data_IF_215711893217
#
_entry.id   IF_215711893217
#
_cell.length_a   1.000
_cell.length_b   1.000
_cell.length_c   1.000
_cell.angle_alpha   90.00
_cell.angle_beta   90.00
_cell.angle_gamma   90.00
#
_symmetry.space_group_name_H-M   'P 1'
#
loop_
_entity.id
_entity.type
_entity.pdbx_description
1 polymer ?
#
# COMPACT_ATOMS: atom_id res chain seq x y z
N UNK A 1 -5.51 0.58 -15.16
CA UNK A 1 -5.91 2.15 -15.44
C UNK A 1 -4.27 2.92 -14.54
N UNK A 2 -4.00 3.95 -15.51
CA UNK A 2 -2.93 4.61 -13.82
C UNK A 2 -3.87 5.29 -13.05
N UNK A 3 -2.66 5.26 -11.98
CA UNK A 3 -3.16 6.37 -10.96
C UNK A 3 -2.85 7.47 -11.57
N UNK A 4 -4.61 8.51 -11.57
CA UNK A 4 -4.42 9.94 -12.31
C UNK A 4 -3.08 10.71 -11.04
N UNK A 5 -3.03 11.32 -11.78
CA UNK A 5 -2.00 12.92 -11.37
C UNK A 5 -3.25 13.78 -10.23
N UNK A 6 -2.82 13.95 -9.56
CA UNK A 6 -3.29 15.51 -8.82
C UNK A 6 -3.47 16.26 -9.78
N UNK A 7 -3.95 16.95 -9.84
CA UNK A 7 -4.43 18.19 -10.89
C UNK A 7 -3.44 19.16 -11.22
N UNK A 8 -2.62 19.36 -9.30
CA UNK A 8 -1.83 20.56 -9.55
C UNK A 8 -0.35 19.81 -10.27
N UNK A 9 -0.41 18.27 -9.67
CA UNK A 9 0.88 17.55 -10.35
C UNK A 9 0.52 17.16 -12.09
N UNK A 10 -0.64 17.05 -12.63
CA UNK A 10 -0.93 17.34 -13.98
C UNK A 10 -0.39 19.01 -14.72
N UNK A 11 -0.72 19.91 -13.97
CA UNK A 11 -0.34 20.85 -14.34
C UNK A 11 1.46 20.94 -14.53
N UNK A 12 2.27 21.10 -13.58
CA UNK A 12 3.46 20.75 -13.75
C UNK A 12 4.02 19.58 -14.30
N UNK A 13 3.23 18.58 -14.93
CA UNK A 13 3.73 17.36 -15.17
C UNK A 13 3.78 18.60 -17.24
N UNK A 14 2.60 18.98 -16.80
CA UNK A 14 2.91 19.36 -18.53
C UNK A 14 3.78 20.40 -18.82
N UNK A 15 4.00 21.47 -17.56
CA UNK A 15 4.80 22.51 -17.75
C UNK A 15 6.44 21.99 -18.21
N UNK A 16 6.57 20.49 -17.47
CA UNK A 16 8.05 20.05 -17.33
C UNK A 16 8.15 19.67 -18.59
N UNK A 17 6.89 18.49 -19.38
CA UNK A 17 7.16 17.59 -20.86
C UNK A 17 7.02 17.80 -21.41
N UNK A 18 6.01 19.12 -21.75
CA UNK A 18 5.25 19.85 -22.65
C UNK A 18 3.91 18.88 -23.14
N UNK A 19 3.63 17.54 -22.35
CA UNK A 19 2.73 16.69 -22.46
C UNK A 19 2.00 16.96 -21.66
N UNK A 20 0.53 16.48 -22.16
CA UNK A 20 -1.21 16.86 -21.62
C UNK A 20 -0.67 15.85 -20.30
N UNK A 21 -0.51 14.42 -20.86
CA UNK A 21 -0.57 13.64 -19.85
C UNK A 21 0.37 12.54 -19.92
N UNK A 22 1.16 12.00 -18.51
CA UNK A 22 1.98 10.97 -18.42
C UNK A 22 1.86 9.83 -19.08
N UNK A 23 2.69 8.93 -19.80
CA UNK A 23 2.76 7.37 -20.37
C UNK A 23 1.96 6.01 -19.29
N UNK A 24 3.29 6.90 -18.22
CA UNK A 24 2.76 6.00 -17.11
C UNK A 24 3.26 6.77 -15.56
N UNK A 25 2.96 6.71 -14.48
CA UNK A 25 3.04 7.67 -13.42
C UNK A 25 2.81 6.69 -12.19
N UNK A 26 3.76 6.88 -10.97
CA UNK A 26 4.09 5.96 -9.98
C UNK A 26 4.04 6.75 -8.98
N UNK A 27 3.26 6.81 -7.78
CA UNK A 27 3.50 7.71 -6.49
C UNK A 27 4.28 6.72 -6.03
N UNK A 28 5.35 7.80 -5.41
CA UNK A 28 6.50 7.23 -4.45
C UNK A 28 6.42 8.12 -3.15
N UNK A 29 7.01 7.36 -1.67
CA UNK A 29 6.80 7.95 -0.31
C UNK A 29 7.94 8.72 -0.03
N UNK A 30 8.61 9.25 -0.67
CA UNK A 30 10.09 10.34 -0.43
C UNK A 30 9.89 10.79 -1.78
N UNK A 31 10.64 12.28 -0.94
CA UNK A 31 11.76 13.20 -2.15
C UNK A 31 13.03 12.52 -2.54
N UNK A 32 13.33 13.23 -3.24
CA UNK A 32 14.59 12.88 -4.40
C UNK A 32 16.27 12.62 -3.40
N UNK A 33 15.20 13.80 -2.07
CA UNK A 33 16.60 13.81 -1.39
C UNK A 33 16.07 12.62 -0.04
N UNK A 34 15.50 11.81 -0.21
CA UNK A 34 15.47 10.73 0.67
C UNK A 34 14.58 11.53 1.80
N UNK A 35 13.75 12.86 1.69
CA UNK A 35 13.06 12.79 3.23
C UNK A 35 11.68 12.46 2.90
N UNK A 36 11.28 12.55 4.19
CA UNK A 36 9.63 12.02 3.82
C UNK A 36 8.59 12.99 3.22
N UNK A 37 8.23 12.57 2.43
CA UNK A 37 7.00 13.55 1.15
C UNK A 37 6.09 12.95 0.61
N UNK A 38 5.36 14.35 -0.30
CA UNK A 38 5.06 13.00 -1.47
C UNK A 38 5.71 13.36 -2.66
N UNK A 39 5.73 12.05 -3.38
CA UNK A 39 6.56 12.13 -4.76
C UNK A 39 5.50 11.52 -5.67
N UNK A 40 6.30 11.97 -7.22
CA UNK A 40 5.66 11.02 -8.89
C UNK A 40 6.97 10.98 -9.47
N UNK A 41 7.00 10.00 -9.92
CA UNK A 41 7.56 9.81 -11.39
C UNK A 41 6.62 9.45 -12.14
N UNK A 42 6.79 10.05 -13.71
CA UNK A 42 6.08 10.20 -14.41
C UNK A 42 6.41 10.71 -15.88
N UNK A 43 6.35 9.30 -16.81
CA UNK A 43 6.99 9.50 -18.16
C UNK A 43 6.34 9.97 -18.81
N UNK A 44 7.35 10.18 -19.93
CA UNK A 44 6.62 10.76 -21.46
C UNK A 44 7.35 9.57 -22.29
N UNK A 45 7.54 10.06 -23.87
CA UNK A 45 7.97 9.47 -24.41
C UNK A 45 9.74 9.77 -24.74
N UNK A 46 9.77 10.70 -24.18
CA UNK A 46 11.54 11.64 -24.30
C UNK A 46 12.21 11.36 -22.87
N UNK A 47 11.35 10.85 -21.82
CA UNK A 47 12.05 10.94 -20.44
C UNK A 47 11.02 9.99 -19.50
N UNK A 48 11.65 10.94 -18.00
CA UNK A 48 11.04 10.66 -17.01
C UNK A 48 11.21 12.11 -15.77
N UNK A 49 9.85 12.82 -15.18
CA UNK A 49 10.03 13.45 -14.35
C UNK A 49 9.75 13.11 -13.09
N UNK A 50 10.45 13.41 -12.25
CA UNK A 50 9.77 13.57 -10.45
C UNK A 50 9.47 14.67 -10.28
N UNK A 51 8.37 14.91 -9.79
CA UNK A 51 7.55 15.80 -9.41
C UNK A 51 7.52 15.42 -7.53
N UNK A 52 8.00 16.35 -6.60
CA UNK A 52 8.03 16.04 -5.27
C UNK A 52 7.72 17.75 -4.49
N UNK A 53 6.94 16.96 -3.24
CA UNK A 53 6.71 18.04 -2.00
C UNK A 53 6.93 17.61 -1.10
N UNK A 54 7.92 18.25 -0.04
CA UNK A 54 7.73 18.33 1.89
C UNK A 54 6.41 19.24 1.87
N UNK A 55 6.04 19.11 3.55
CA UNK A 55 5.19 19.75 4.08
C UNK A 55 5.66 21.20 3.71
N UNK A 56 5.05 22.50 3.75
CA UNK A 56 5.76 24.06 4.14
C UNK A 56 6.85 24.40 2.72
N UNK A 57 7.08 23.15 2.32
CA UNK A 57 8.28 23.81 1.22
C UNK A 57 7.48 23.59 -0.33
N UNK A 58 8.43 24.37 -1.37
CA UNK A 58 8.10 24.65 -2.70
C UNK A 58 8.37 23.05 -3.24
N UNK A 59 7.53 22.89 -4.22
CA UNK A 59 7.63 21.46 -4.92
C UNK A 59 9.18 21.55 -5.72
N UNK A 60 9.44 20.18 -5.85
CA UNK A 60 10.78 19.61 -6.00
C UNK A 60 10.06 19.36 -7.55
N UNK A 61 11.08 19.85 -8.33
CA UNK A 61 10.99 19.19 -9.71
C UNK A 61 12.02 18.89 -10.54
N UNK A 62 12.56 17.57 -11.04
CA UNK A 62 13.52 17.17 -11.88
C UNK A 62 13.23 16.50 -13.31
N UNK A 63 14.14 16.63 -13.84
CA UNK A 63 13.32 15.90 -15.35
C UNK A 63 14.74 15.15 -15.97
N UNK A 64 14.61 14.35 -16.32
CA UNK A 64 15.44 13.41 -16.77
C UNK A 64 15.12 12.91 -18.47
N UNK A 65 15.94 13.45 -19.18
CA UNK A 65 15.46 12.61 -20.79
C UNK A 65 16.06 11.33 -20.55
N UNK A 66 15.12 10.66 -21.63
CA UNK A 66 15.56 9.08 -21.45
C UNK A 66 16.95 8.62 -21.51
N UNK A 67 18.07 9.39 -22.53
CA UNK A 67 19.81 8.80 -22.88
C UNK A 67 20.65 9.25 -21.43
N UNK A 68 19.64 10.47 -20.85
CA UNK A 68 20.77 10.58 -19.13
C UNK A 68 20.58 9.89 -18.19
N UNK A 69 19.65 8.71 -18.47
CA UNK A 69 18.69 7.77 -17.40
C UNK A 69 19.65 6.25 -17.82
N UNK A 70 20.68 5.63 -17.12
CA UNK A 70 21.51 4.74 -16.98
C UNK A 70 20.51 3.53 -16.55
N UNK A 71 19.83 3.18 -15.88
CA UNK A 71 19.24 2.55 -14.78
C UNK A 71 17.87 3.02 -14.66
N UNK A 72 17.01 1.94 -14.06
CA UNK A 72 15.77 2.00 -14.12
C UNK A 72 15.40 0.87 -13.49
N UNK A 73 15.08 0.39 -12.41
CA UNK A 73 15.01 -1.32 -11.97
C UNK A 73 14.77 -1.09 -10.69
N UNK A 74 13.29 -2.27 -10.72
CA UNK A 74 12.36 -2.45 -9.14
C UNK A 74 12.85 -3.57 -8.34
N UNK A 75 13.52 -3.07 -7.12
CA UNK A 75 14.03 -4.05 -6.07
C UNK A 75 13.00 -4.21 -5.05
N UNK A 76 12.85 -5.70 -4.97
CA UNK A 76 11.75 -5.82 -4.03
C UNK A 76 12.39 -6.31 -2.54
N UNK A 77 11.93 -5.21 -1.54
CA UNK A 77 12.55 -5.60 -0.28
C UNK A 77 11.24 -5.99 0.91
N UNK A 78 12.07 -6.99 1.59
CA UNK A 78 10.68 -8.26 2.45
C UNK A 78 9.82 -6.93 3.08
N UNK A 79 9.65 -5.25 3.30
CA UNK A 79 8.32 -4.81 3.40
C UNK A 79 8.24 -3.87 2.20
N UNK A 80 8.36 -3.87 1.03
CA UNK A 80 7.80 -2.97 0.16
C UNK A 80 8.70 -2.94 -0.90
N UNK A 81 8.64 -2.15 -1.66
CA UNK A 81 9.08 -1.86 -3.07
C UNK A 81 9.66 -0.59 -3.63
N UNK A 82 10.76 -0.98 -3.98
CA UNK A 82 11.83 0.50 -4.55
C UNK A 82 12.28 0.62 -6.09
N UNK A 83 11.95 1.75 -6.80
CA UNK A 83 12.05 1.97 -7.84
C UNK A 83 13.80 2.87 -7.98
N UNK A 84 14.41 2.18 -8.19
CA UNK A 84 16.07 2.54 -8.50
C UNK A 84 16.47 3.23 -9.87
N UNK A 85 16.18 4.54 -9.68
CA UNK A 85 16.72 5.52 -10.79
C UNK A 85 17.79 5.57 -10.78
N UNK A 86 18.70 5.37 -11.47
CA UNK A 86 20.26 5.64 -12.48
C UNK A 86 20.55 6.61 -13.38
N UNK A 87 21.18 7.74 -13.04
CA UNK A 87 21.85 8.78 -13.78
C UNK A 87 22.84 8.63 -14.30
N UNK A 88 23.72 9.28 -14.86
CA UNK A 88 25.13 9.35 -15.68
C UNK A 88 25.70 9.72 -13.81
N UNK A 89 24.70 10.85 -13.19
CA UNK A 89 25.82 11.32 -12.20
C UNK A 89 25.35 11.09 -10.83
N UNK A 90 23.92 10.32 -10.69
CA UNK A 90 23.32 10.11 -9.21
C UNK A 90 22.60 8.90 -9.10
N UNK A 91 21.87 8.78 -8.33
CA UNK A 91 21.22 7.06 -8.03
C UNK A 91 20.52 7.25 -7.09
N UNK A 92 19.00 7.30 -7.17
CA UNK A 92 17.33 7.45 -6.17
C UNK A 92 17.33 6.06 -5.99
N UNK A 93 17.16 6.00 -4.99
CA UNK A 93 16.06 4.61 -4.07
C UNK A 93 14.68 5.57 -4.19
N UNK A 94 13.62 4.95 -4.61
CA UNK A 94 12.60 5.66 -4.34
C UNK A 94 11.51 4.50 -3.90
N UNK A 95 11.29 4.55 -2.58
CA UNK A 95 10.24 3.45 -2.24
C UNK A 95 8.74 3.75 -2.76
N UNK A 96 7.90 2.65 -3.31
CA UNK A 96 6.64 3.12 -3.41
C UNK A 96 5.51 1.38 -3.18
N UNK A 97 4.20 1.81 -3.05
CA UNK A 97 3.54 0.58 -2.50
C UNK A 97 3.58 -0.58 -3.50
N UNK A 98 3.48 -1.61 -2.59
CA UNK A 98 3.94 -2.98 -3.48
C UNK A 98 2.22 -2.77 -4.31
N UNK A 99 1.20 -2.65 -4.19
CA UNK A 99 0.19 -2.69 -5.12
C UNK A 99 0.79 -1.86 -5.93
N UNK A 100 1.37 -0.84 -6.28
CA UNK A 100 1.30 0.56 -7.31
C UNK A 100 2.83 -0.90 -8.53
N UNK A 101 3.24 -1.77 -7.92
CA UNK A 101 3.99 -2.38 -8.92
C UNK A 101 3.50 -3.04 -9.79
N UNK A 102 2.21 -2.86 -10.37
CA UNK A 102 2.10 -3.23 -11.72
C UNK A 102 2.24 -1.56 -12.81
N UNK A 103 2.00 -0.52 -12.04
CA UNK A 103 2.52 0.97 -12.72
C UNK A 103 4.04 1.34 -12.69
N UNK A 104 5.12 0.55 -11.42
CA UNK A 104 6.39 0.91 -11.39
C UNK A 104 6.62 -0.33 -12.39
N UNK A 105 6.47 -1.41 -13.13
CA UNK A 105 6.43 -2.07 -14.08
C UNK A 105 6.05 -1.59 -15.64
N UNK A 106 5.03 -0.86 -15.90
CA UNK A 106 4.45 0.13 -16.68
C UNK A 106 5.40 0.92 -17.16
N UNK A 107 5.72 2.45 -16.14
CA UNK A 107 7.03 2.80 -16.09
C UNK A 107 8.55 2.17 -16.56
N UNK A 108 8.76 1.97 -16.00
CA UNK A 108 10.24 0.88 -16.02
C UNK A 108 10.03 0.43 -17.95
N UNK A 109 9.13 -0.04 -18.46
CA UNK A 109 8.88 -0.47 -19.60
C UNK A 109 8.68 0.42 -20.45
N UNK A 110 8.59 1.72 -20.46
CA UNK A 110 8.53 2.98 -20.87
C UNK A 110 9.90 3.25 -21.52
N UNK A 111 11.23 3.13 -20.67
CA UNK A 111 12.68 3.56 -20.89
C UNK A 111 12.68 2.68 -22.60
N UNK A 112 13.54 3.15 -23.15
CA UNK A 112 13.88 2.60 -24.50
C UNK A 112 15.15 1.77 -24.14
N UNK A 113 15.08 0.71 -25.01
CA UNK A 113 16.50 -0.29 -24.54
C UNK A 113 18.11 0.77 -25.16
N UNK A 114 19.13 0.12 -24.13
CA UNK A 114 20.07 1.00 -24.66
C UNK A 114 20.71 0.93 -25.93
N UNK A 115 20.14 -0.16 -26.65
CA UNK A 115 20.42 0.36 -28.06
C UNK A 115 19.02 0.83 -29.10
N UNK A 116 18.21 0.93 -28.25
CA UNK A 116 16.96 1.76 -29.72
C UNK A 116 17.33 3.24 -30.04
N UNK A 117 18.66 3.59 -29.53
CA UNK A 117 18.93 4.69 -30.52
C UNK A 117 19.34 3.92 -31.82
N UNK A 118 18.60 4.13 -32.94
CA UNK A 118 18.63 3.89 -34.48
C UNK A 118 18.11 2.35 -34.64
N UNK A 119 16.59 1.84 -34.40
CA UNK A 119 16.38 0.93 -35.99
C UNK A 119 14.83 0.91 -36.59
N UNK A 120 14.40 1.05 -37.04
CA UNK A 120 13.06 0.04 -37.61
C UNK A 120 12.54 -0.92 -36.61
N UNK A 121 11.09 -0.91 -36.29
CA UNK A 121 10.72 -1.55 -35.80
C UNK A 121 10.87 -3.44 -36.18
N UNK A 122 10.54 -4.26 -35.29
CA UNK A 122 10.90 -5.58 -36.09
C UNK A 122 10.08 -6.37 -36.54
N UNK A 123 10.05 -7.24 -37.65
CA UNK A 123 8.87 -7.74 -38.64
C UNK A 123 8.08 -8.70 -37.51
N UNK A 124 6.72 -8.90 -37.44
CA UNK A 124 5.99 -9.59 -36.77
C UNK A 124 6.42 -11.43 -36.92
N UNK A 125 6.26 -11.84 -35.70
CA UNK A 125 6.71 -13.64 -36.00
C UNK A 125 5.15 -14.47 -36.66
N UNK A 126 5.63 -15.22 -37.86
CA UNK A 126 5.04 -15.77 -38.71
C UNK A 126 4.57 -17.09 -38.40
N UNK A 127 4.35 -17.39 -37.04
CA UNK A 127 3.79 -18.65 -36.33
C UNK A 127 3.31 -18.24 -35.09
N UNK A 128 2.38 -19.10 -34.40
CA UNK A 128 1.88 -19.02 -32.88
C UNK A 128 2.23 -20.51 -32.40
N UNK A 129 3.47 -20.57 -31.41
CA UNK A 129 3.71 -21.47 -30.13
C UNK A 129 2.37 -22.66 -30.18
N UNK A 130 3.17 -23.99 -30.13
CA UNK A 130 1.75 -24.84 -30.16
C UNK A 130 1.59 -25.20 -28.54
N UNK A 131 -0.09 -25.14 -28.15
CA UNK A 131 -0.46 -25.79 -27.16
C UNK A 131 -0.19 -26.86 -26.39
N UNK A 132 0.86 -27.09 -24.91
CA UNK A 132 0.97 -28.17 -24.09
C UNK A 132 -0.12 -28.83 -24.29
N UNK A 133 0.15 -30.16 -24.55
CA UNK A 133 -1.25 -31.28 -24.19
C UNK A 133 -1.44 -32.27 -23.19
N UNK A 134 -0.84 -31.80 -21.70
CA UNK A 134 -1.13 -32.21 -20.77
C UNK A 134 -0.95 -31.51 -19.96
N UNK A 135 -2.31 -31.34 -18.57
CA UNK A 135 -2.64 -30.66 -17.43
C UNK A 135 -1.54 -31.09 -15.99
N UNK A 136 -0.75 -30.23 -15.58
CA UNK A 136 0.29 -31.13 -14.49
C UNK A 136 -1.16 -31.54 -13.16
N UNK A 137 -0.30 -32.75 -12.43
CA UNK A 137 -1.11 -32.96 -11.57
C UNK A 137 -1.16 -32.29 -10.29
N UNK A 138 -2.36 -32.44 -9.67
CA UNK A 138 -2.74 -32.12 -8.23
C UNK A 138 -2.03 -32.72 -7.52
N UNK A 139 -1.62 -31.50 -6.23
CA UNK A 139 -0.62 -32.03 -5.45
C UNK A 139 -1.31 -32.31 -4.09
N UNK A 140 -1.17 -34.04 -3.58
CA UNK A 140 -1.91 -34.75 -2.97
C UNK A 140 -2.24 -34.34 -1.43
N UNK A 141 -2.95 -34.24 -0.63
CA UNK A 141 -3.09 -33.86 0.64
C UNK A 141 -2.13 -34.42 1.36
N UNK A 142 -1.71 -33.22 2.23
CA UNK A 142 -0.56 -33.99 3.58
C UNK A 142 -1.63 -34.06 4.42
N UNK A 143 -1.78 -34.95 5.30
CA UNK A 143 -2.51 -35.08 6.76
C UNK A 143 -1.57 -34.17 8.03
N UNK A 144 -2.33 -33.22 8.28
CA UNK A 144 -1.60 -32.34 9.59
C UNK A 144 -1.62 -33.41 10.59
N UNK A 145 -0.30 -32.99 11.54
CA UNK A 145 0.11 -33.61 12.87
C UNK A 145 -0.45 -32.29 13.63
N UNK A 146 -0.92 -32.30 14.44
CA UNK A 146 -1.06 -30.98 15.28
C UNK A 146 0.28 -31.15 15.48
N UNK A 147 0.93 -29.64 15.68
CA UNK A 147 2.77 -28.94 16.69
C UNK A 147 1.86 -29.35 18.38
N UNK A 148 2.69 -29.78 19.45
CA UNK A 148 2.92 -29.51 20.85
C UNK A 148 3.76 -28.36 21.03
N UNK A 149 2.46 -27.89 22.23
CA UNK A 149 3.22 -26.64 23.33
C UNK A 149 4.32 -25.33 22.92
N UNK A 150 3.35 -24.79 22.88
CA UNK A 150 4.04 -22.75 22.68
C UNK A 150 5.38 -22.82 24.04
N UNK A 151 6.53 -22.35 23.48
CA UNK A 151 7.54 -21.89 23.78
C UNK A 151 7.56 -20.62 24.35
N UNK A 152 8.20 -20.44 25.16
CA UNK A 152 8.54 -19.60 26.27
C UNK A 152 8.36 -17.75 25.61
N UNK A 153 8.75 -16.94 26.05
CA UNK A 153 7.81 -15.38 25.90
C UNK A 153 9.29 -14.91 24.66
N UNK A 154 10.83 -15.20 24.82
CA UNK A 154 11.94 -14.21 24.39
C UNK A 154 12.47 -15.21 23.01
N UNK A 155 11.35 -16.22 22.24
CA UNK A 155 11.82 -16.23 20.75
C UNK A 155 10.83 -16.30 20.12
N UNK A 156 9.96 -14.98 20.07
CA UNK A 156 9.00 -15.12 19.27
C UNK A 156 9.41 -14.70 18.34
N UNK A 157 9.90 -14.76 16.97
CA UNK A 157 10.30 -14.42 15.93
C UNK A 157 8.95 -13.45 15.52
N UNK A 158 9.20 -12.10 15.80
CA UNK A 158 7.76 -10.90 15.58
C UNK A 158 7.40 -11.23 14.28
N UNK A 159 5.99 -11.25 13.64
CA UNK A 159 5.26 -11.63 12.87
C UNK A 159 5.32 -10.04 12.01
N UNK A 160 5.43 -9.86 10.73
CA UNK A 160 5.23 -8.43 10.14
C UNK A 160 4.02 -7.58 10.69
N UNK A 161 4.14 -6.18 11.16
CA UNK A 161 3.58 -5.31 11.49
C UNK A 161 2.00 -5.06 11.01
N UNK A 162 1.82 -5.56 9.96
CA UNK A 162 0.36 -5.89 8.94
C UNK A 162 -0.26 -6.64 9.37
N UNK A 163 0.50 -8.26 10.06
CA UNK A 163 -0.29 -9.26 10.72
C UNK A 163 -1.08 -8.50 12.03
N UNK A 164 -0.38 -7.87 12.83
CA UNK A 164 -1.16 -7.13 13.53
C UNK A 164 -2.08 -6.56 13.35
N UNK A 165 -2.06 -5.83 12.25
CA UNK A 165 -3.22 -4.60 12.06
C UNK A 165 -4.21 -5.14 11.20
N UNK A 166 -3.83 -6.27 10.57
CA UNK A 166 -5.12 -7.43 10.08
C UNK A 166 -6.15 -8.08 11.57
N UNK A 167 -5.06 -8.38 12.23
CA UNK A 167 -5.73 -8.94 13.89
C UNK A 167 -6.61 -8.25 13.83
N UNK A 168 -5.75 -6.94 14.68
CA UNK A 168 -6.94 -6.11 15.01
C UNK A 168 -8.15 -5.75 14.34
N UNK A 169 -8.27 -5.42 12.56
CA UNK A 169 -9.51 -5.17 12.16
C UNK A 169 -10.43 -6.27 12.01
N UNK A 170 -9.56 -7.54 12.14
CA UNK A 170 -10.62 -8.97 12.16
C UNK A 170 -11.39 -8.98 13.15
N UNK A 171 -10.96 -8.28 14.76
CA UNK A 171 -11.48 -8.22 15.90
C UNK A 171 -12.52 -7.32 16.19
N UNK A 172 -12.32 -6.51 15.47
CA UNK A 172 -13.60 -5.47 15.22
C UNK A 172 -14.51 -5.59 14.10
N UNK A 173 -14.39 -6.30 13.29
CA UNK A 173 -15.55 -7.19 12.25
C UNK A 173 -15.87 -8.57 12.61
N UNK A 174 -15.32 -8.80 13.75
CA UNK A 174 -15.88 -10.19 14.62
C UNK A 174 -16.51 -9.48 16.43
N UNK A 175 -16.93 -8.30 16.72
CA UNK A 175 -17.17 -8.31 18.10
C UNK A 175 -18.94 -8.34 18.18
N UNK A 176 -19.12 -9.03 17.56
CA UNK A 176 -21.01 -9.37 17.01
C UNK A 176 -21.45 -10.89 17.06
N UNK A 177 -20.28 -11.50 16.57
CA UNK A 177 -19.85 -12.54 16.11
C UNK A 177 -20.72 -13.58 14.89
N UNK A 178 -20.69 -11.95 14.42
CA UNK A 178 -21.61 -12.19 12.54
C UNK A 178 -20.28 -11.52 11.66
N UNK A 179 -19.66 -11.64 10.80
CA UNK A 179 -19.21 -10.85 10.05
C UNK A 179 -20.07 -10.59 8.97
N UNK A 180 -20.46 -9.33 8.68
CA UNK A 180 -21.46 -8.88 7.72
C UNK A 180 -20.34 -8.69 5.94
N UNK A 181 -20.90 -9.55 5.10
CA UNK A 181 -20.48 -9.20 3.81
C UNK A 181 -20.09 -7.87 3.41
N UNK A 182 -20.63 -6.31 3.81
CA UNK A 182 -20.07 -5.19 3.86
C UNK A 182 -18.38 -4.93 4.90
N UNK A 183 -18.50 -5.45 5.97
CA UNK A 183 -17.37 -5.69 6.55
C UNK A 183 -16.02 -6.20 6.02
N UNK A 184 -16.02 -7.60 5.68
CA UNK A 184 -15.48 -8.68 4.46
C UNK A 184 -14.83 -7.64 3.49
N UNK A 185 -16.00 -6.80 2.96
CA UNK A 185 -15.65 -5.81 1.65
C UNK A 185 -14.55 -4.90 1.81
N UNK A 186 -14.91 -4.58 3.20
CA UNK A 186 -14.15 -3.15 3.77
C UNK A 186 -12.58 -3.58 4.55
N UNK A 187 -12.31 -4.83 4.58
CA UNK A 187 -11.17 -5.31 4.87
C UNK A 187 -10.29 -5.65 3.83
N UNK A 188 -11.02 -6.71 2.72
CA UNK A 188 -10.58 -6.79 1.86
C UNK A 188 -10.08 -5.86 0.69
N UNK A 189 -10.84 -4.86 0.78
CA UNK A 189 -10.01 -3.59 0.30
C UNK A 189 -8.86 -3.01 0.67
N UNK A 190 -8.33 -3.03 2.17
CA UNK A 190 -7.48 -3.01 2.70
C UNK A 190 -6.11 -3.79 2.92
N UNK A 191 -6.65 -5.36 2.61
CA UNK A 191 -5.38 -5.91 2.87
C UNK A 191 -5.96 -6.94 1.29
N UNK A 192 -4.60 -6.55 0.91
CA UNK A 192 -4.63 -7.12 -0.77
C UNK A 192 -4.09 -8.46 -0.52
N UNK A 193 -2.86 -8.58 -0.15
CA UNK A 193 -2.56 -10.17 0.82
C UNK A 193 -3.48 -10.71 1.54
N UNK A 194 -4.04 -11.63 0.89
CA UNK A 194 -4.85 -12.85 1.62
C UNK A 194 -4.50 -13.29 2.96
N UNK A 195 -3.01 -14.07 2.94
CA UNK A 195 -2.60 -14.31 3.52
C UNK A 195 -1.66 -13.94 4.88
N UNK A 196 -2.05 -12.46 4.93
CA UNK A 196 -1.85 -11.95 6.09
C UNK A 196 -3.23 -11.63 7.05
N UNK A 197 -4.44 -11.61 6.40
CA UNK A 197 -5.93 -11.89 6.61
C UNK A 197 -5.58 -13.44 7.74
N UNK A 198 -5.23 -14.84 6.91
CA UNK A 198 -5.02 -15.76 7.52
C UNK A 198 -4.17 -15.64 8.89
N UNK A 199 -2.91 -15.35 9.00
CA UNK A 199 -2.31 -14.84 9.59
C UNK A 199 -2.85 -14.10 11.05
N UNK A 200 -3.21 -13.15 10.29
CA UNK A 200 -3.82 -12.12 11.29
C UNK A 200 -5.15 -12.87 12.39
N UNK A 201 -5.43 -13.43 11.82
CA UNK A 201 -6.28 -14.72 12.74
C UNK A 201 -6.18 -15.39 13.58
N UNK A 202 -5.05 -16.11 13.13
CA UNK A 202 -4.15 -16.83 13.74
C UNK A 202 -4.08 -16.16 15.16
N UNK A 203 -3.31 -14.97 15.05
CA UNK A 203 -3.19 -14.12 16.04
C UNK A 203 -3.93 -13.70 16.80
N UNK A 204 -5.46 -13.04 16.39
CA UNK A 204 -6.37 -13.17 17.24
C UNK A 204 -7.00 -14.29 17.88
N UNK A 205 -6.81 -15.41 17.37
CA UNK A 205 -7.61 -16.56 18.21
C UNK A 205 -6.27 -17.54 19.16
N UNK A 206 -5.36 -16.26 19.40
CA UNK A 206 -3.73 -17.13 20.42
C UNK A 206 -3.56 -16.03 21.50
N UNK A 207 -4.21 -14.94 21.62
CA UNK A 207 -3.93 -13.41 22.67
C UNK A 207 -5.46 -12.88 22.54
N UNK A 208 -5.51 -12.83 23.94
CA UNK A 208 -6.62 -11.56 24.31
C UNK A 208 -6.36 -10.61 23.40
N UNK A 209 -7.91 -10.04 23.47
CA UNK A 209 -7.75 -8.31 22.55
C UNK A 209 -6.71 -7.14 22.92
N UNK A 210 -7.22 -7.48 24.90
CA UNK A 210 -5.89 -6.58 25.73
C UNK A 210 -4.26 -6.86 25.30
N UNK A 211 -4.44 -8.28 25.39
CA UNK A 211 -2.89 -8.50 24.46
C UNK A 211 -2.72 -8.17 23.54
N UNK A 212 -3.59 -8.45 22.49
CA UNK A 212 -3.23 -7.91 20.91
C UNK A 212 -2.83 -6.74 21.48
N UNK A 213 -3.74 -5.53 21.61
CA UNK A 213 -3.32 -4.14 21.73
C UNK A 213 -2.01 -3.93 22.52
N UNK A 214 -2.15 -4.39 23.61
CA UNK A 214 -0.64 -3.94 24.31
C UNK A 214 0.61 -4.11 23.47
N UNK A 215 0.67 -5.56 22.49
CA UNK A 215 1.54 -5.63 21.44
C UNK A 215 1.45 -4.83 20.32
N UNK A 216 0.73 -4.65 19.26
CA UNK A 216 0.75 -3.51 18.85
C UNK A 216 0.97 -1.63 19.60
N UNK A 217 0.87 -1.72 20.74
CA UNK A 217 0.97 -0.65 21.40
C UNK A 217 2.66 -0.62 21.72
N UNK A 218 3.24 -1.63 21.76
CA UNK A 218 4.62 -1.60 21.63
C UNK A 218 5.49 -1.96 20.34
N UNK A 219 4.77 -2.55 19.50
CA UNK A 219 5.30 -2.24 17.75
C UNK A 219 5.02 -1.19 17.25
N UNK A 220 4.36 -0.35 17.20
CA UNK A 220 3.69 0.05 16.04
C UNK A 220 4.37 1.39 16.34
N UNK A 221 4.69 2.43 15.45
CA UNK A 221 5.12 3.73 15.28
C UNK A 221 4.09 4.59 15.53
N UNK A 222 4.06 5.66 16.47
CA UNK A 222 2.64 7.01 16.49
C UNK A 222 1.98 6.87 15.19
N UNK A 223 2.45 7.18 14.31
CA UNK A 223 1.74 6.98 12.67
C UNK A 223 1.07 5.62 12.40
N UNK A 224 1.46 4.30 12.59
CA UNK A 224 1.00 3.14 12.48
C UNK A 224 -0.18 3.02 13.24
N UNK A 225 -0.42 3.72 14.56
CA UNK A 225 -1.62 3.21 15.74
C UNK A 225 -2.06 4.45 15.19
N UNK A 226 -2.10 5.82 14.57
CA UNK A 226 -2.83 6.56 14.60
C UNK A 226 -3.66 5.80 12.76
N UNK A 227 -2.64 5.56 11.73
CA UNK A 227 -3.46 4.75 10.67
C UNK A 227 -4.42 3.46 10.96
N UNK A 228 -4.05 2.87 12.19
CA UNK A 228 -5.00 1.40 12.41
C UNK A 228 -6.04 1.86 13.15
N UNK A 229 -5.98 2.66 13.47
CA UNK A 229 -7.29 3.81 14.59
C UNK A 229 -8.54 4.30 13.61
N UNK A 230 -7.86 4.52 12.85
CA UNK A 230 -8.62 5.09 11.51
C UNK A 230 -9.07 4.06 10.54
N UNK A 231 -8.62 3.40 10.61
CA UNK A 231 -9.43 2.13 9.72
C UNK A 231 -10.41 1.55 10.08
N UNK A 232 -10.01 1.06 11.77
CA UNK A 232 -11.23 0.80 12.66
C UNK A 232 -12.39 1.90 13.25
N UNK A 233 -12.33 2.86 13.24
CA UNK A 233 -13.33 3.74 13.06
C UNK A 233 -13.81 4.12 11.85
N UNK A 234 -13.34 3.80 10.81
CA UNK A 234 -13.80 3.61 9.38
C UNK A 234 -14.54 2.64 8.91
N UNK A 235 -13.84 1.20 9.47
CA UNK A 235 -14.67 -0.57 9.40
C UNK A 235 -16.09 -0.21 10.11
N UNK A 236 -16.46 0.44 11.62
CA UNK A 236 -16.91 0.18 12.85
C UNK A 236 -18.29 1.37 12.12
N UNK A 237 -18.33 2.20 11.60
CA UNK A 237 -19.04 2.92 10.69
C UNK A 237 -20.00 2.59 9.02
N UNK A 238 -19.43 1.08 8.93
CA UNK A 238 -19.61 1.03 7.30
C UNK A 238 -21.08 0.66 7.12
N UNK A 239 -21.81 0.24 7.95
CA UNK A 239 -23.16 0.10 7.75
C UNK A 239 -24.17 0.80 8.11
N UNK A 240 -23.57 1.97 8.54
CA UNK A 240 -23.84 3.53 9.32
C UNK A 240 -24.64 3.34 10.73
N UNK A 241 -24.01 2.46 11.21
CA UNK A 241 -24.35 2.17 12.92
C UNK A 241 -23.70 1.52 13.44
N UNK A 242 -23.08 2.16 14.25
CA UNK A 242 -21.82 1.66 15.13
C UNK A 242 -22.59 1.00 16.22
N UNK A 243 -22.24 -0.16 16.47
CA UNK A 243 -22.45 -1.11 17.80
C UNK A 243 -22.27 -0.51 18.79
N UNK A 244 -22.82 -0.67 20.03
CA UNK A 244 -21.97 -0.56 21.13
C UNK A 244 -20.82 -1.16 21.78
N UNK A 245 -20.77 -2.64 21.29
CA UNK A 245 -19.68 -3.66 21.74
C UNK A 245 -18.15 -3.12 21.14
N UNK A 246 -18.58 -2.45 19.16
CA UNK A 246 -17.60 -1.52 18.74
C UNK A 246 -17.37 -0.81 19.30
N UNK A 247 -18.00 0.41 20.03
CA UNK A 247 -17.33 1.67 20.48
C UNK A 247 -16.21 1.27 21.73
N UNK A 248 -17.02 0.26 22.15
CA UNK A 248 -16.05 -0.46 23.72
C UNK A 248 -14.77 -0.71 23.18
N UNK A 249 -14.73 -1.54 22.11
CA UNK A 249 -13.19 -1.87 21.38
C UNK A 249 -12.60 -1.07 21.23
N UNK A 250 -13.07 0.46 20.40
CA UNK A 250 -12.48 1.35 20.09
C UNK A 250 -11.79 1.92 21.39
N UNK A 251 -12.75 2.39 22.37
CA UNK A 251 -12.82 2.90 23.47
C UNK A 251 -10.86 2.69 23.88
N UNK A 252 -11.37 0.84 24.23
CA UNK A 252 -10.26 -0.16 24.72
C UNK A 252 -8.99 0.11 23.82
N UNK A 253 -8.89 0.35 22.24
CA UNK A 253 -7.90 0.46 21.23
C UNK A 253 -7.43 1.82 21.87
N UNK A 254 -8.15 2.77 22.12
CA UNK A 254 -7.77 4.15 21.82
C UNK A 254 -6.69 4.57 23.01
N UNK A 255 -7.06 3.71 24.52
CA UNK A 255 -7.12 3.84 25.37
C UNK A 255 -5.29 3.01 25.89
N UNK A 256 -5.50 2.01 25.12
CA UNK A 256 -4.22 1.12 24.93
C UNK A 256 -3.05 1.30 24.66
N UNK A 257 -3.37 2.40 23.22
CA UNK A 257 -2.43 2.97 22.33
C UNK A 257 -2.02 4.09 22.71
N UNK A 258 -2.64 4.58 23.74
CA UNK A 258 -2.24 6.37 24.53
C UNK A 258 -2.24 7.11 23.35
N UNK A 259 -3.81 6.74 22.65
CA UNK A 259 -4.28 8.02 21.38
C UNK A 259 -4.39 8.82 22.40
N UNK A 260 -4.28 10.50 21.99
CA UNK A 260 -4.92 11.75 22.41
C UNK A 260 -6.25 11.84 22.17
N UNK A 261 -7.20 11.93 23.20
CA UNK A 261 -8.79 12.61 22.70
C UNK A 261 -8.51 13.82 21.86
N UNK A 262 -7.74 14.61 21.31
CA UNK A 262 -7.84 15.42 20.73
C UNK A 262 -7.37 14.73 19.56
N UNK A 263 -6.73 13.84 18.97
CA UNK A 263 -6.48 13.24 17.72
C UNK A 263 -7.97 12.51 17.63
N UNK A 264 -8.35 11.80 18.82
CA UNK A 264 -9.62 11.27 18.69
C UNK A 264 -10.92 11.75 18.00
N UNK A 265 -11.21 12.36 18.45
CA UNK A 265 -11.99 13.75 18.17
C UNK A 265 -12.16 13.64 17.06
N UNK A 266 -10.84 14.19 16.00
CA UNK A 266 -10.87 14.66 14.84
C UNK A 266 -10.39 13.48 13.96
N UNK A 267 -10.59 12.28 14.24
CA UNK A 267 -10.78 11.28 13.49
C UNK A 267 -12.18 11.04 13.73
N UNK A 268 -12.89 10.82 14.64
CA UNK A 268 -14.58 10.56 14.48
C UNK A 268 -15.23 11.96 13.85
N UNK A 269 -14.74 12.95 13.53
CA UNK A 269 -15.15 14.27 12.38
C UNK A 269 -14.92 13.90 11.13
N UNK A 270 -13.89 13.48 11.13
CA UNK A 270 -13.18 13.37 10.11
C UNK A 270 -14.24 12.33 9.05
N UNK A 271 -14.40 10.88 9.91
CA UNK A 271 -15.23 10.01 9.21
C UNK A 271 -16.14 10.50 9.48
N UNK A 272 -17.33 11.07 10.00
CA UNK A 272 -18.70 11.74 10.14
C UNK A 272 -18.75 12.33 8.92
N UNK A 273 -18.10 13.60 8.26
CA UNK A 273 -17.66 14.55 7.40
C UNK A 273 -17.71 13.49 6.17
N UNK A 274 -16.76 12.83 5.96
CA UNK A 274 -16.43 11.47 4.90
C UNK A 274 -17.72 10.78 4.67
N UNK A 275 -18.29 10.41 5.43
CA UNK A 275 -19.56 9.16 5.35
C UNK A 275 -21.04 9.85 5.48
N UNK A 276 -21.06 11.25 5.05
CA UNK A 276 -22.34 12.33 5.34
C UNK A 276 -22.83 12.61 3.66
N UNK A 277 -23.07 11.42 3.13
CA UNK A 277 -23.90 11.79 1.87
C UNK A 277 -25.08 12.66 1.71
N UNK A 278 -25.56 12.62 2.41
CA UNK A 278 -26.59 13.86 2.65
C UNK A 278 -26.11 15.34 1.86
N UNK A 279 -24.91 15.82 1.88
CA UNK A 279 -24.54 17.07 1.63
C UNK A 279 -24.65 17.33 -0.16
N UNK A 280 -24.83 15.59 -0.64
CA UNK A 280 -24.84 15.35 -1.85
C UNK A 280 -26.03 15.20 -2.09
N UNK A 281 -27.51 15.50 -1.68
CA UNK A 281 -28.48 15.19 -1.93
C UNK A 281 -28.56 16.04 -3.33
N UNK A 282 -29.73 15.99 -4.29
CA UNK A 282 -30.80 17.11 -4.87
C UNK A 282 -31.93 17.25 -4.25
#
# INVERSE_FOLDING_TARGET
MSTPLPWSMQQLFQQQSGHKYPSAALRVFRTLSGQAGEGWLATWSGGIVFLGRQPETAPQRLRFDWHDVTGLEICEEPFGAEICLETTDETWRLPFALRDRPLAERLRSQRPPPDAAMNSPPPLPKTPPPLPKTPPPLPKKAKRKAPKTFARPHERKYLPNVVYFAAAMLAMAHTDNVMAESELTAISRIFEQRECLAQGRRVLNSCSLEELFQTIATLFTPEQKKCLLANLLDLAAVDGTTAPQEIELLNQCQRILEIPDTLWLWLEDANRIKNDLSVFSY
#
